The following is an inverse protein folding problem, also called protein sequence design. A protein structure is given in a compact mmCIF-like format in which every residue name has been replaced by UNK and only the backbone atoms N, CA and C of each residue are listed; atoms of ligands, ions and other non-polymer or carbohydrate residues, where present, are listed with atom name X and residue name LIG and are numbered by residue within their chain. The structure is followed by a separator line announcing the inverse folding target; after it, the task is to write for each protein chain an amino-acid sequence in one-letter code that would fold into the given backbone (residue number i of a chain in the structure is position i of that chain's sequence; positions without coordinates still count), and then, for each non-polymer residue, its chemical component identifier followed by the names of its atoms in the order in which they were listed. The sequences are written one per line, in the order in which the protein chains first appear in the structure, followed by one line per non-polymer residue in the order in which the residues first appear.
data_IF_032941152275
#
_entry.id   IF_032941152275
#
_cell.length_a   1.000
_cell.length_b   1.000
_cell.length_c   1.000
_cell.angle_alpha   90.00
_cell.angle_beta   90.00
_cell.angle_gamma   90.00
#
_symmetry.space_group_name_H-M   'P 1'
#
loop_
_entity.id
_entity.type
_entity.pdbx_description
1 polymer ?
#
# COMPACT_ATOMS: atom_id res chain seq x y z
N UNK A 1 -8.62 -28.35 -8.28
CA UNK A 1 -7.51 -28.53 -9.62
C UNK A 1 -8.66 -26.90 -10.06
N UNK A 2 -7.73 -26.57 -10.72
CA UNK A 2 -8.76 -25.22 -11.23
C UNK A 2 -9.19 -25.35 -12.64
N UNK A 3 -10.37 -24.85 -12.92
CA UNK A 3 -11.57 -25.00 -13.93
C UNK A 3 -10.40 -24.90 -15.08
N UNK A 4 -10.16 -26.12 -16.13
CA UNK A 4 -10.02 -25.77 -17.57
C UNK A 4 -10.35 -24.52 -17.71
N UNK A 5 -9.46 -23.09 -18.37
CA UNK A 5 -9.82 -21.84 -18.64
C UNK A 5 -9.26 -20.94 -17.85
N UNK A 6 -9.00 -20.82 -16.32
CA UNK A 6 -8.85 -20.10 -15.11
C UNK A 6 -8.06 -19.68 -15.43
N UNK A 7 -6.46 -20.35 -15.31
CA UNK A 7 -5.51 -19.64 -15.70
C UNK A 7 -5.52 -18.75 -16.95
N UNK A 8 -6.44 -19.05 -18.21
CA UNK A 8 -5.82 -18.53 -19.47
C UNK A 8 -6.45 -17.20 -18.74
N UNK A 9 -7.93 -17.16 -18.23
CA UNK A 9 -8.32 -15.71 -18.17
C UNK A 9 -7.34 -15.16 -17.32
N UNK A 10 -6.78 -16.03 -15.95
CA UNK A 10 -6.26 -14.81 -14.94
C UNK A 10 -4.67 -14.35 -15.99
N UNK A 11 -3.86 -15.18 -16.97
CA UNK A 11 -2.83 -14.44 -17.86
C UNK A 11 -3.23 -13.60 -18.36
N UNK A 12 -4.22 -13.14 -19.42
CA UNK A 12 -5.00 -12.41 -19.90
C UNK A 12 -5.53 -10.45 -19.11
N UNK A 13 -5.92 -11.05 -18.23
CA UNK A 13 -5.59 -9.88 -17.38
C UNK A 13 -4.78 -9.47 -16.81
N UNK A 14 -3.97 -10.17 -16.11
CA UNK A 14 -2.48 -10.30 -15.60
C UNK A 14 -1.64 -9.23 -16.71
N UNK A 15 -1.57 -9.72 -18.27
CA UNK A 15 -1.01 -8.84 -18.98
C UNK A 15 -1.88 -7.33 -19.34
N UNK A 16 -3.65 -7.38 -19.40
CA UNK A 16 -4.04 -5.89 -19.18
C UNK A 16 -3.42 -5.13 -18.13
N UNK A 17 -3.50 -5.81 -16.98
CA UNK A 17 -3.42 -4.99 -15.96
C UNK A 17 -1.85 -4.35 -15.78
N UNK A 18 -0.71 -4.91 -16.29
CA UNK A 18 0.69 -4.97 -16.96
C UNK A 18 0.92 -3.77 -17.76
N UNK A 19 -0.18 -3.74 -18.74
CA UNK A 19 0.06 -2.62 -19.69
C UNK A 19 -0.62 -1.44 -19.42
N UNK A 20 -1.50 -1.64 -18.34
CA UNK A 20 -2.49 -0.32 -17.99
C UNK A 20 -1.36 0.23 -17.16
N UNK A 21 -0.63 -0.18 -16.18
CA UNK A 21 0.04 0.47 -15.21
C UNK A 21 1.89 0.71 -15.71
N UNK A 22 2.25 -0.38 -16.89
CA UNK A 22 4.04 0.05 -17.28
C UNK A 22 3.75 0.82 -18.82
N UNK A 23 2.65 1.06 -19.18
CA UNK A 23 2.40 1.66 -20.93
C UNK A 23 1.49 2.79 -20.60
N UNK A 24 0.46 2.75 -19.69
CA UNK A 24 -0.44 3.42 -19.51
C UNK A 24 -0.53 4.58 -18.89
N UNK A 25 0.24 4.76 -17.48
CA UNK A 25 0.12 5.10 -16.26
C UNK A 25 -1.06 5.01 -15.44
N UNK A 26 -1.88 3.82 -15.50
CA UNK A 26 -3.10 3.64 -14.78
C UNK A 26 -2.65 2.98 -13.78
N UNK A 27 -2.88 3.56 -12.37
CA UNK A 27 -2.93 2.94 -11.09
C UNK A 27 -3.90 1.13 -11.08
N UNK A 28 -3.25 0.42 -10.29
CA UNK A 28 -3.94 -0.99 -9.71
C UNK A 28 -5.12 -1.02 -9.27
N UNK A 29 -5.14 0.07 -8.36
CA UNK A 29 -6.50 0.03 -7.43
C UNK A 29 -7.77 0.84 -8.22
N UNK A 30 -7.38 0.81 -9.44
CA UNK A 30 -8.43 1.74 -10.58
C UNK A 30 -9.04 0.84 -11.28
N UNK A 31 -7.98 -0.15 -11.92
CA UNK A 31 -8.06 -1.01 -12.75
C UNK A 31 -8.22 -2.15 -12.57
N UNK A 32 -7.57 -2.88 -11.60
CA UNK A 32 -8.01 -4.33 -10.40
C UNK A 32 -9.13 -4.68 -10.50
N UNK A 33 -10.24 -3.69 -10.02
CA UNK A 33 -11.95 -4.21 -10.13
C UNK A 33 -12.36 -4.78 -11.52
N UNK A 34 -12.09 -3.95 -11.99
CA UNK A 34 -12.68 -4.45 -13.64
C UNK A 34 -12.12 -5.49 -14.38
N UNK A 35 -10.74 -5.84 -13.96
CA UNK A 35 -10.28 -6.82 -14.69
C UNK A 35 -10.46 -7.76 -13.71
N UNK A 36 -10.77 -8.04 -12.53
CA UNK A 36 -11.00 -9.09 -11.92
C UNK A 36 -12.72 -9.67 -12.21
N UNK A 37 -13.23 -8.26 -12.63
CA UNK A 37 -14.85 -8.83 -12.57
C UNK A 37 -15.27 -10.73 -13.27
N UNK A 38 -16.32 -11.26 -12.85
CA UNK A 38 -16.45 -12.53 -13.42
C UNK A 38 -15.19 -13.57 -12.97
N UNK A 39 -14.26 -13.26 -12.39
CA UNK A 39 -13.60 -14.32 -11.93
C UNK A 39 -13.74 -15.01 -10.44
N UNK A 40 -13.68 -15.55 -10.60
CA UNK A 40 -13.60 -16.61 -9.03
C UNK A 40 -12.87 -16.27 -7.89
N UNK A 41 -12.92 -16.51 -7.00
CA UNK A 41 -12.55 -16.13 -5.59
C UNK A 41 -11.10 -15.91 -5.28
N UNK A 42 -10.94 -17.59 -5.90
CA UNK A 42 -9.58 -18.37 -5.71
C UNK A 42 -8.98 -17.75 -6.79
N UNK A 43 -9.40 -17.33 -8.37
CA UNK A 43 -8.83 -16.97 -9.63
C UNK A 43 -8.57 -15.67 -9.59
N UNK A 44 -9.35 -14.41 -8.55
CA UNK A 44 -8.77 -13.36 -8.19
C UNK A 44 -7.86 -13.68 -7.15
N UNK A 45 -7.57 -13.71 -6.78
CA UNK A 45 -6.50 -14.10 -5.32
C UNK A 45 -5.26 -14.38 -6.23
N UNK A 46 -5.14 -15.27 -6.89
CA UNK A 46 -4.39 -16.04 -8.39
C UNK A 46 -3.89 -14.59 -8.74
N UNK A 47 -5.03 -13.60 -9.54
CA UNK A 47 -4.26 -12.85 -10.36
C UNK A 47 -3.32 -11.66 -9.75
N UNK A 48 -4.33 -11.17 -8.38
CA UNK A 48 -3.50 -10.26 -7.43
C UNK A 48 -2.34 -10.42 -7.10
N UNK A 49 -1.76 -11.80 -6.52
CA UNK A 49 -0.30 -12.60 -6.38
C UNK A 49 0.51 -12.43 -8.15
N UNK A 50 -0.27 -12.67 -9.27
CA UNK A 50 0.41 -13.02 -10.73
C UNK A 50 1.04 -11.09 -10.79
N UNK A 51 0.29 -10.29 -10.56
CA UNK A 51 0.21 -8.88 -11.06
C UNK A 51 1.11 -8.26 -9.89
N UNK A 52 1.06 -8.31 -8.61
CA UNK A 52 1.73 -7.61 -7.49
C UNK A 52 3.00 -8.18 -7.71
N UNK A 53 3.54 -9.17 -7.84
CA UNK A 53 4.76 -10.09 -7.65
C UNK A 53 4.82 -9.52 -9.35
N UNK A 54 4.59 -9.50 -10.36
CA UNK A 54 5.45 -9.61 -11.82
C UNK A 54 5.80 -7.83 -11.55
N UNK A 55 5.01 -7.02 -10.81
CA UNK A 55 5.58 -5.72 -11.22
C UNK A 55 6.78 -5.44 -10.14
N UNK A 56 6.45 -6.34 -9.09
CA UNK A 56 8.03 -5.94 -7.46
C UNK A 56 8.91 -6.93 -8.36
N UNK A 57 9.25 -7.05 -9.40
CA UNK A 57 9.75 -8.58 -10.25
C UNK A 57 10.81 -7.67 -11.62
N UNK A 58 9.52 -7.16 -11.97
CA UNK A 58 9.75 -6.87 -13.57
C UNK A 58 10.82 -6.55 -14.03
N UNK A 59 11.66 -5.33 -13.36
CA UNK A 59 13.30 -5.41 -14.07
C UNK A 59 13.78 -6.79 -13.97
N UNK A 60 14.06 -7.77 -12.63
CA UNK A 60 14.64 -9.10 -12.55
C UNK A 60 13.98 -10.18 -13.52
N UNK A 61 12.69 -9.85 -13.98
CA UNK A 61 12.10 -10.93 -15.33
C UNK A 61 12.14 -10.68 -16.40
N UNK A 62 12.49 -9.06 -16.46
CA UNK A 62 13.00 -8.39 -17.82
C UNK A 62 14.48 -9.21 -18.49
N UNK A 63 15.18 -9.04 -17.20
CA UNK A 63 16.81 -9.26 -17.27
C UNK A 63 16.78 -10.97 -17.56
N UNK A 64 16.07 -11.73 -17.01
CA UNK A 64 15.68 -12.92 -17.20
C UNK A 64 15.74 -13.42 -18.51
N UNK A 65 14.57 -12.94 -19.44
CA UNK A 65 13.85 -13.19 -20.66
C UNK A 65 15.35 -12.62 -21.61
N UNK A 66 15.82 -11.53 -21.14
CA UNK A 66 17.49 -11.34 -21.98
C UNK A 66 17.84 -12.47 -22.38
N UNK A 67 17.73 -13.55 -21.07
CA UNK A 67 19.18 -14.83 -21.35
C UNK A 67 18.15 -15.82 -22.84
N UNK A 68 17.13 -15.41 -22.94
CA UNK A 68 16.11 -16.60 -23.78
C UNK A 68 16.06 -15.88 -25.09
N UNK A 69 15.91 -14.27 -25.42
CA UNK A 69 15.66 -14.12 -26.40
C UNK A 69 17.00 -12.58 -26.72
N UNK A 70 16.94 -12.77 -28.17
CA UNK A 70 18.21 -11.85 -28.42
C UNK A 70 17.51 -10.31 -28.79
N UNK A 71 16.18 -9.85 -28.96
CA UNK A 71 15.60 -8.92 -28.80
C UNK A 71 14.31 -8.81 -28.69
N UNK A 72 13.80 -7.68 -27.83
CA UNK A 72 12.05 -7.81 -27.35
C UNK A 72 11.03 -8.35 -28.34
N UNK A 73 10.17 -8.57 -28.25
CA UNK A 73 8.88 -8.98 -29.04
C UNK A 73 8.32 -7.31 -29.40
N UNK A 74 8.00 -6.90 -30.53
CA UNK A 74 7.58 -5.76 -31.16
C UNK A 74 6.08 -5.70 -30.54
N UNK A 75 5.41 -6.49 -30.59
CA UNK A 75 3.89 -7.09 -29.87
C UNK A 75 4.29 -6.76 -28.12
N UNK A 76 3.89 -5.98 -27.74
CA UNK A 76 3.74 -5.31 -26.19
C UNK A 76 3.13 -6.79 -25.28
N UNK A 77 1.84 -7.01 -25.56
CA UNK A 77 1.28 -8.20 -25.15
C UNK A 77 1.92 -9.55 -25.44
N UNK A 78 2.91 -9.76 -25.95
CA UNK A 78 3.79 -11.09 -26.44
C UNK A 78 4.69 -10.91 -25.14
N UNK A 79 5.29 -9.63 -25.34
CA UNK A 79 6.73 -9.11 -24.08
C UNK A 79 5.76 -9.35 -22.88
N UNK A 80 4.61 -8.63 -22.58
CA UNK A 80 3.96 -8.98 -21.22
C UNK A 80 3.54 -10.39 -20.47
N UNK A 81 3.12 -11.14 -21.38
CA UNK A 81 2.57 -12.33 -21.64
C UNK A 81 4.00 -13.38 -21.51
N UNK A 82 5.21 -13.27 -22.01
CA UNK A 82 6.42 -13.74 -21.36
C UNK A 82 6.92 -13.42 -20.01
N UNK A 83 6.76 -11.75 -19.50
CA UNK A 83 7.14 -11.89 -18.04
C UNK A 83 5.95 -12.31 -16.91
N UNK A 84 4.87 -12.39 -17.42
CA UNK A 84 3.73 -13.04 -16.87
C UNK A 84 4.08 -14.51 -16.66
N UNK A 85 4.33 -14.98 -17.53
CA UNK A 85 4.24 -16.83 -17.69
C UNK A 85 6.17 -17.19 -16.86
N UNK A 86 7.14 -16.18 -16.90
CA UNK A 86 8.32 -15.96 -16.25
C UNK A 86 7.94 -16.73 -14.67
N UNK A 87 7.23 -14.99 -13.67
CA UNK A 87 6.65 -14.98 -13.05
C UNK A 87 6.36 -16.62 -12.19
N UNK A 88 4.48 -16.95 -13.12
CA UNK A 88 4.70 -18.23 -12.64
C UNK A 88 5.29 -19.46 -12.52
N UNK A 89 6.06 -19.55 -13.75
CA UNK A 89 7.20 -20.86 -13.58
C UNK A 89 8.04 -20.75 -12.44
N UNK A 90 8.96 -19.06 -12.21
CA UNK A 90 9.97 -19.43 -11.44
C UNK A 90 9.14 -19.01 -9.74
N UNK A 91 8.03 -17.99 -9.19
CA UNK A 91 8.22 -18.03 -7.78
C UNK A 91 6.28 -18.34 -7.86
N UNK A 92 5.42 -18.68 -8.42
CA UNK A 92 3.88 -19.70 -7.88
C UNK A 92 4.32 -21.12 -8.19
N UNK A 93 3.34 -21.90 -7.49
CA UNK A 93 3.03 -23.20 -7.32
C UNK A 93 2.01 -23.32 -8.28
N UNK A 94 1.99 -23.20 -9.81
CA UNK A 94 1.37 -23.67 -11.12
C UNK A 94 1.95 -24.96 -11.32
N UNK A 95 1.19 -25.54 -12.00
CA UNK A 95 1.61 -26.65 -12.68
C UNK A 95 2.34 -25.98 -14.29
N UNK A 96 3.22 -26.68 -14.59
CA UNK A 96 4.16 -26.00 -15.15
C UNK A 96 3.50 -26.07 -16.67
N UNK A 97 3.32 -27.16 -17.19
CA UNK A 97 2.32 -27.36 -18.36
C UNK A 97 0.97 -26.71 -18.10
N UNK A 98 0.41 -26.31 -17.50
CA UNK A 98 -0.48 -25.67 -17.85
C UNK A 98 -0.19 -24.11 -17.93
N UNK A 99 0.91 -23.98 -17.46
CA UNK A 99 1.36 -22.26 -17.83
C UNK A 99 1.90 -21.72 -19.24
N UNK A 100 2.71 -23.19 -19.86
CA UNK A 100 2.96 -22.93 -20.98
C UNK A 100 2.06 -23.46 -22.30
N UNK A 101 1.16 -24.53 -21.86
CA UNK A 101 0.39 -24.48 -23.06
C UNK A 101 -1.09 -23.11 -22.62
N UNK A 102 -1.08 -22.91 -21.86
CA UNK A 102 -2.08 -21.54 -22.40
C UNK A 102 -1.72 -20.17 -22.67
N UNK A 103 0.01 -19.83 -22.43
CA UNK A 103 0.33 -18.70 -22.81
C UNK A 103 0.73 -18.80 -24.29
N UNK A 104 1.02 -20.12 -24.75
CA UNK A 104 1.24 -20.80 -26.36
C UNK A 104 -0.10 -20.44 -27.12
N UNK A 105 -1.13 -20.39 -25.96
CA UNK A 105 -2.85 -20.63 -26.59
C UNK A 105 -3.42 -19.20 -26.68
N UNK A 106 -3.27 -18.33 -26.28
CA UNK A 106 -3.18 -17.10 -25.93
C UNK A 106 -2.27 -16.37 -26.82
N UNK A 107 -1.17 -16.70 -27.21
CA UNK A 107 -0.35 -16.14 -28.35
C UNK A 107 -0.97 -15.79 -29.67
N UNK A 108 -0.48 -14.75 -30.29
CA UNK A 108 -0.91 -14.69 -31.74
C UNK A 108 0.28 -15.47 -32.20
N UNK A 109 -0.65 -15.94 -33.86
CA UNK A 109 0.50 -17.29 -34.20
C UNK A 109 1.85 -17.26 -34.63
N UNK A 110 2.07 -15.61 -35.63
CA UNK A 110 3.57 -15.54 -35.71
C UNK A 110 4.91 -15.72 -34.19
N UNK A 111 4.16 -15.76 -33.32
CA UNK A 111 4.88 -15.86 -31.76
C UNK A 111 4.59 -17.18 -30.75
N UNK A 112 3.84 -18.05 -31.48
CA UNK A 112 3.64 -19.01 -30.78
C UNK A 112 5.07 -19.86 -30.18
N UNK A 113 5.73 -20.11 -31.81
CA UNK A 113 7.08 -21.01 -31.31
C UNK A 113 8.21 -20.23 -30.60
N UNK A 114 7.85 -18.71 -30.77
CA UNK A 114 8.75 -17.74 -29.48
C UNK A 114 8.59 -18.16 -28.30
N UNK A 115 7.29 -17.98 -28.37
CA UNK A 115 6.39 -18.41 -26.48
C UNK A 115 6.79 -19.78 -25.73
N UNK A 116 6.52 -20.62 -26.96
CA UNK A 116 7.44 -21.99 -26.52
C UNK A 116 8.42 -22.43 -26.32
N UNK A 117 9.25 -21.54 -27.08
CA UNK A 117 10.85 -21.82 -26.71
C UNK A 117 11.43 -21.26 -25.77
N UNK A 118 11.05 -20.00 -25.49
CA UNK A 118 11.65 -19.38 -24.63
C UNK A 118 10.85 -19.86 -23.03
N UNK A 119 9.37 -20.71 -22.70
CA UNK A 119 9.27 -20.65 -21.80
C UNK A 119 9.72 -22.45 -21.50
N UNK A 120 9.80 -23.18 -22.43
CA UNK A 120 10.12 -24.13 -22.24
C UNK A 120 11.94 -24.59 -21.78
N UNK A 121 12.77 -23.91 -22.66
CA UNK A 121 14.12 -23.01 -22.41
C UNK A 121 14.18 -22.85 -20.80
N UNK A 122 13.24 -21.75 -20.16
CA UNK A 122 13.36 -21.52 -19.01
C UNK A 122 13.08 -22.71 -17.86
N UNK A 123 12.41 -24.13 -18.18
CA UNK A 123 11.94 -25.04 -17.96
C UNK A 123 13.17 -26.13 -17.70
N UNK A 124 13.48 -26.29 -18.76
CA UNK A 124 14.92 -26.78 -18.60
C UNK A 124 16.18 -26.06 -17.74
N UNK A 125 16.34 -25.24 -18.06
CA UNK A 125 17.05 -24.40 -17.00
C UNK A 125 17.19 -24.25 -15.65
N UNK A 126 15.72 -25.62 -15.09
CA UNK A 126 15.26 -25.52 -13.49
C UNK A 126 14.13 -24.66 -12.80
N UNK A 127 14.17 -23.46 -13.97
CA UNK A 127 12.40 -22.49 -14.05
C UNK A 127 12.86 -21.35 -12.33
N UNK A 128 14.16 -21.68 -12.13
CA UNK A 128 14.89 -20.49 -11.45
C UNK A 128 14.95 -18.96 -11.89
N UNK A 129 14.56 -18.02 -11.75
CA UNK A 129 14.86 -16.65 -11.63
C UNK A 129 16.21 -16.41 -11.55
N UNK A 130 17.18 -15.96 -12.30
CA UNK A 130 18.06 -15.21 -12.34
C UNK A 130 18.66 -14.38 -10.98
N UNK A 131 19.89 -14.82 -10.22
CA UNK A 131 19.91 -13.97 -8.71
C UNK A 131 19.80 -12.62 -8.76
N UNK A 132 19.23 -11.96 -7.67
CA UNK A 132 18.68 -10.48 -8.02
C UNK A 132 19.89 -9.65 -7.63
N UNK A 133 20.33 -8.48 -8.25
CA UNK A 133 21.22 -7.57 -8.30
C UNK A 133 20.32 -6.07 -8.21
N UNK A 134 21.62 -5.40 -7.67
CA UNK A 134 20.85 -3.72 -7.36
C UNK A 134 19.78 -3.19 -8.42
N UNK A 135 20.61 -3.64 -9.38
CA UNK A 135 20.09 -2.96 -10.75
C UNK A 135 18.80 -3.65 -11.28
N UNK A 136 18.04 -4.50 -10.22
CA UNK A 136 16.67 -5.06 -10.39
C UNK A 136 15.69 -4.12 -10.03
N UNK A 137 16.13 -3.54 -9.23
CA UNK A 137 15.26 -2.24 -8.17
C UNK A 137 14.08 -1.87 -9.19
N UNK A 138 12.85 -1.93 -8.81
CA UNK A 138 11.50 -1.62 -9.36
C UNK A 138 11.82 0.10 -9.86
N UNK A 139 12.39 0.53 -8.76
CA UNK A 139 12.66 2.03 -8.54
C UNK A 139 13.34 2.51 -9.97
N UNK A 140 12.76 3.82 -10.42
CA UNK A 140 13.48 4.75 -11.23
C UNK A 140 14.96 5.37 -10.98
N UNK A 141 15.80 5.33 -11.93
CA UNK A 141 16.93 6.16 -11.02
C UNK A 141 16.93 7.33 -10.10
N UNK A 142 16.37 8.15 -10.37
CA UNK A 142 15.90 9.24 -9.85
C UNK A 142 15.45 8.88 -7.98
N UNK A 143 14.39 8.04 -8.40
CA UNK A 143 13.90 7.69 -7.09
C UNK A 143 15.28 7.03 -6.05
N UNK A 144 15.96 5.97 -6.83
CA UNK A 144 17.13 5.77 -5.94
C UNK A 144 18.42 6.94 -5.89
N UNK A 145 18.19 7.66 -6.46
CA UNK A 145 19.19 8.54 -6.33
C UNK A 145 18.55 9.24 -4.74
N UNK A 146 17.76 9.77 -4.70
CA UNK A 146 16.97 10.46 -3.85
C UNK A 146 16.61 9.93 -2.41
N UNK A 147 16.64 8.37 -2.47
CA UNK A 147 17.01 7.40 -1.12
C UNK A 147 18.36 7.16 -1.11
N UNK A 148 18.82 7.29 -1.26
CA UNK A 148 20.70 7.19 -0.79
C UNK A 148 20.89 8.71 -1.27
N UNK A 149 20.66 9.53 -1.41
CA UNK A 149 20.88 11.04 -0.45
C UNK A 149 20.27 11.74 0.49
N UNK A 150 19.23 10.98 0.91
CA UNK A 150 18.38 11.13 1.95
C UNK A 150 18.86 10.34 3.22
N UNK A 151 18.92 8.56 2.76
CA UNK A 151 19.12 7.59 3.76
C UNK A 151 20.37 7.53 4.03
N UNK A 152 21.67 7.49 2.85
CA UNK A 152 22.88 6.86 3.30
C UNK A 152 22.64 5.29 3.42
N UNK A 153 23.21 5.23 4.14
CA UNK A 153 23.46 3.63 4.60
C UNK A 153 22.49 2.80 4.89
N UNK A 154 21.16 3.62 5.15
CA UNK A 154 20.10 3.09 5.27
C UNK A 154 19.54 2.21 4.07
N UNK A 155 19.96 2.69 3.15
CA UNK A 155 19.05 3.04 1.63
C UNK A 155 19.06 1.75 1.49
N UNK A 156 20.58 0.72 1.41
CA UNK A 156 20.62 -0.51 1.34
C UNK A 156 19.41 -1.00 1.93
N UNK A 157 18.81 -1.08 3.06
CA UNK A 157 17.29 -1.89 3.80
C UNK A 157 16.66 -1.32 3.40
N UNK A 158 16.06 -0.30 3.07
CA UNK A 158 14.64 0.42 2.48
C UNK A 158 14.91 -0.45 0.85
N UNK A 159 15.37 -0.58 0.29
CA UNK A 159 15.60 -1.30 -1.07
C UNK A 159 14.91 -2.71 -0.82
N UNK A 160 15.84 -3.41 0.33
CA UNK A 160 15.40 -4.52 0.36
C UNK A 160 13.62 -4.73 0.99
N UNK A 161 13.39 -4.06 1.73
CA UNK A 161 12.07 -3.84 2.12
C UNK A 161 10.89 -3.78 1.19
N UNK A 162 11.82 -3.05 0.25
CA UNK A 162 10.66 -2.83 -0.48
C UNK A 162 10.46 -3.79 -1.65
N UNK A 163 11.10 -4.66 -1.76
CA UNK A 163 11.13 -6.18 -2.74
C UNK A 163 10.32 -7.07 -1.42
N UNK A 164 10.39 -7.42 -0.48
CA UNK A 164 9.68 -8.03 0.62
C UNK A 164 8.33 -8.43 0.23
N UNK A 165 8.00 -9.18 0.91
CA UNK A 165 6.30 -9.41 0.80
C UNK A 165 5.80 -8.91 2.12
N UNK A 166 4.82 -8.18 1.83
CA UNK A 166 4.19 -7.28 2.49
C UNK A 166 3.34 -8.01 3.74
N UNK A 167 4.08 -7.64 5.24
CA UNK A 167 3.25 -9.14 5.87
C UNK A 167 1.82 -8.60 6.55
N UNK A 168 0.69 -9.64 6.38
CA UNK A 168 -0.73 -9.22 7.20
C UNK A 168 -0.85 -8.98 8.55
N UNK A 169 -0.54 -7.34 8.66
CA UNK A 169 -0.50 -7.23 10.16
C UNK A 169 -2.08 -6.51 10.38
N UNK A 170 -2.34 -6.95 11.42
CA UNK A 170 -4.18 -6.54 12.02
C UNK A 170 -3.75 -5.65 13.38
N UNK A 171 -4.61 -4.87 13.40
CA UNK A 171 -4.57 -4.05 14.49
C UNK A 171 -5.81 -4.62 14.97
N UNK A 172 -6.13 -4.65 16.61
CA UNK A 172 -6.44 -5.19 17.36
C UNK A 172 -7.64 -4.09 17.92
N UNK A 173 -9.06 -4.70 17.91
CA UNK A 173 -9.23 -3.31 18.15
C UNK A 173 -9.44 -3.49 20.18
N UNK A 174 -8.90 -2.24 20.55
CA UNK A 174 -8.96 -2.20 21.80
C UNK A 174 -10.28 -2.20 22.89
N UNK A 175 -11.42 -1.93 21.74
CA UNK A 175 -12.69 -1.75 23.22
C UNK A 175 -13.40 -3.06 23.05
N UNK A 176 -12.60 -4.73 22.31
CA UNK A 176 -13.45 -5.62 21.77
C UNK A 176 -12.00 -6.77 22.80
N UNK A 177 -10.80 -6.30 22.71
CA UNK A 177 -9.97 -7.92 22.89
C UNK A 177 -8.61 -6.73 22.99
N UNK A 178 -7.89 -7.78 23.62
CA UNK A 178 -6.74 -7.70 24.12
C UNK A 178 -5.59 -8.40 22.93
N UNK A 179 -4.46 -8.03 22.29
CA UNK A 179 -3.89 -8.54 21.32
C UNK A 179 -3.82 -10.20 22.20
N UNK A 180 -3.48 -10.24 23.25
CA UNK A 180 -2.92 -12.08 23.68
C UNK A 180 -4.45 -12.61 23.67
N UNK A 181 -5.66 -11.86 23.83
CA UNK A 181 -6.34 -12.45 24.03
C UNK A 181 -6.97 -13.19 22.69
N UNK A 182 -6.74 -12.40 21.40
CA UNK A 182 -6.77 -12.47 19.58
C UNK A 182 -5.59 -14.11 19.49
N UNK A 183 -4.97 -13.66 19.83
CA UNK A 183 -3.92 -14.59 19.74
C UNK A 183 -4.17 -15.93 19.91
N UNK A 184 -5.00 -16.12 21.26
CA UNK A 184 -5.10 -17.22 21.57
C UNK A 184 -6.30 -17.90 20.67
N UNK A 185 -7.10 -16.74 20.34
CA UNK A 185 -8.03 -17.49 19.32
C UNK A 185 -7.58 -17.81 17.98
N UNK A 186 -6.84 -17.08 17.61
CA UNK A 186 -5.98 -17.44 16.10
C UNK A 186 -5.38 -19.26 16.26
N UNK A 187 -4.94 -19.07 17.80
CA UNK A 187 -4.06 -20.27 18.28
C UNK A 187 -5.30 -21.49 18.16
N UNK A 188 -6.08 -21.22 18.33
CA UNK A 188 -7.02 -22.56 18.88
C UNK A 188 -8.02 -22.95 17.35
N UNK A 189 -7.99 -21.77 16.30
CA UNK A 189 -8.39 -22.08 15.09
C UNK A 189 -7.57 -22.05 14.43
N UNK A 190 -5.90 -22.53 14.67
CA UNK A 190 -4.66 -23.06 14.20
C UNK A 190 -4.36 -22.33 12.80
N UNK A 191 -4.25 -21.43 13.25
CA UNK A 191 -3.79 -20.00 12.58
C UNK A 191 -2.72 -19.42 13.15
N UNK A 192 -1.74 -19.86 12.49
CA UNK A 192 0.28 -19.01 12.59
C UNK A 192 0.02 -17.58 12.29
N UNK A 193 0.29 -17.06 14.12
CA UNK A 193 0.24 -15.78 14.18
C UNK A 193 1.40 -15.26 15.24
N UNK A 194 1.63 -13.94 15.33
CA UNK A 194 2.45 -13.87 16.59
C UNK A 194 2.07 -11.87 16.68
N UNK A 195 2.40 -11.74 17.52
CA UNK A 195 2.58 -10.25 18.18
C UNK A 195 3.89 -9.71 17.55
N UNK A 196 3.03 -8.83 16.77
CA UNK A 196 3.77 -8.02 15.81
C UNK A 196 4.24 -6.46 16.77
N UNK A 197 3.88 -5.62 17.53
CA UNK A 197 3.34 -4.56 18.31
C UNK A 197 2.20 -4.40 19.39
N UNK A 198 2.22 -2.87 19.87
CA UNK A 198 1.14 -2.55 21.04
C UNK A 198 0.41 -3.12 20.55
N UNK A 199 -0.76 -3.04 19.83
CA UNK A 199 -1.72 -3.96 19.39
C UNK A 199 -2.15 -4.36 18.13
N UNK A 200 -0.72 -4.72 17.52
CA UNK A 200 -0.92 -5.54 16.38
C UNK A 200 -0.02 -6.84 16.73
N UNK A 201 -1.02 -7.62 15.64
CA UNK A 201 -0.93 -9.30 15.49
C UNK A 201 -0.27 -9.13 13.59
N UNK A 202 0.67 -10.22 13.46
CA UNK A 202 1.16 -10.68 12.09
C UNK A 202 0.53 -11.97 12.18
N UNK A 203 -0.21 -12.61 10.59
CA UNK A 203 -0.73 -13.78 9.98
C UNK A 203 0.49 -14.23 9.36
N UNK A 204 1.02 -15.18 9.95
CA UNK A 204 2.22 -15.68 8.87
C UNK A 204 2.03 -16.47 7.57
N UNK A 205 0.63 -17.02 7.47
CA UNK A 205 0.45 -17.06 5.74
C UNK A 205 -0.64 -16.59 5.56
N UNK A 206 -0.28 -15.80 4.73
CA UNK A 206 -1.61 -15.15 3.93
C UNK A 206 -2.92 -16.14 3.49
N UNK A 207 -3.82 -15.27 3.87
CA UNK A 207 -5.26 -15.79 3.87
C UNK A 207 -5.98 -14.76 3.65
N UNK A 208 -7.95 -15.13 3.79
CA UNK A 208 -8.73 -14.21 3.23
C UNK A 208 -8.77 -13.55 4.69
N UNK A 209 -9.10 -12.13 4.54
CA UNK A 209 -9.57 -11.58 6.08
C UNK A 209 -10.96 -12.00 6.40
N UNK A 210 -11.80 -11.93 5.30
CA UNK A 210 -13.49 -11.86 6.16
C UNK A 210 -13.52 -13.96 6.65
N UNK A 211 -11.93 -14.72 6.43
CA UNK A 211 -12.61 -15.74 6.90
C UNK A 211 -11.89 -16.28 8.61
N UNK A 212 -11.13 -14.69 8.81
CA UNK A 212 -10.21 -14.50 10.17
C UNK A 212 -11.69 -14.96 11.36
N UNK A 213 -11.65 -15.44 12.43
CA UNK A 213 -12.52 -15.12 13.60
C UNK A 213 -12.83 -13.92 13.83
N UNK A 214 -14.06 -13.65 14.35
CA UNK A 214 -14.45 -12.18 14.78
C UNK A 214 -14.28 -11.08 14.11
N UNK A 215 -14.22 -11.36 12.20
CA UNK A 215 -13.57 -10.01 11.47
C UNK A 215 -14.89 -9.23 11.53
N UNK A 216 -16.41 -10.14 10.94
CA UNK A 216 -17.83 -8.96 11.02
C UNK A 216 -17.95 -8.23 12.65
N UNK A 217 -17.68 -9.28 13.38
CA UNK A 217 -17.94 -8.49 14.89
C UNK A 217 -16.71 -7.65 14.99
N UNK A 218 -16.21 -6.85 13.89
CA UNK A 218 -14.89 -5.59 14.28
C UNK A 218 -14.09 -6.22 15.43
N UNK A 219 -13.58 -7.40 15.57
CA UNK A 219 -12.44 -7.39 16.60
C UNK A 219 -11.42 -7.04 16.25
N UNK A 220 -11.00 -6.88 14.76
CA UNK A 220 -9.42 -6.17 14.63
C UNK A 220 -9.92 -5.32 13.18
N UNK A 221 -8.75 -4.61 12.76
CA UNK A 221 -8.59 -4.40 11.19
C UNK A 221 -7.75 -4.33 10.40
N UNK A 222 -7.69 -4.60 9.44
CA UNK A 222 -6.46 -4.76 8.23
C UNK A 222 -5.22 -3.36 8.49
N UNK A 223 -4.14 -3.19 9.25
CA UNK A 223 -3.58 -2.03 9.42
C UNK A 223 -2.22 -2.18 8.98
N UNK A 224 -1.17 -1.47 8.29
CA UNK A 224 0.32 -1.33 8.59
C UNK A 224 0.45 -0.96 10.16
N UNK A 225 1.68 -1.76 10.58
CA UNK A 225 2.52 -1.60 11.63
C UNK A 225 2.43 0.16 12.20
N UNK A 226 3.35 0.75 11.06
CA UNK A 226 4.04 1.92 10.74
C UNK A 226 2.75 2.71 11.06
N UNK A 227 1.38 2.35 10.49
CA UNK A 227 0.16 3.61 10.31
C UNK A 227 -0.55 3.54 11.89
N UNK A 228 -0.28 2.42 13.10
CA UNK A 228 -0.96 2.13 13.64
C UNK A 228 0.29 2.88 15.40
N UNK A 229 1.70 2.27 14.80
CA UNK A 229 2.44 3.15 15.45
C UNK A 229 2.31 4.73 15.73
N UNK A 230 1.89 5.41 14.68
CA UNK A 230 1.80 7.09 14.05
C UNK A 230 0.61 7.36 14.98
N UNK A 231 -0.61 6.75 15.27
CA UNK A 231 -1.55 6.85 16.04
C UNK A 231 -0.88 6.64 17.33
N UNK A 232 -0.49 6.10 17.71
CA UNK A 232 0.27 5.76 19.41
C UNK A 232 1.13 6.53 19.54
N UNK A 233 1.67 7.34 19.18
CA UNK A 233 2.83 8.74 19.27
C UNK A 233 1.62 9.88 20.41
N UNK A 234 0.77 9.60 19.55
CA UNK A 234 -0.18 10.85 19.91
C UNK A 234 -1.09 10.72 21.05
N UNK A 235 -1.34 11.48 22.16
CA UNK A 235 -1.92 11.52 23.49
C UNK A 235 -2.94 12.58 23.20
N UNK A 236 -4.48 12.16 23.03
CA UNK A 236 -5.57 12.61 22.94
C UNK A 236 -6.09 12.39 23.98
N UNK A 237 -6.85 13.96 24.67
CA UNK A 237 -7.70 13.80 25.84
C UNK A 237 -9.31 13.17 25.57
N UNK A 238 -9.95 12.29 26.26
CA UNK A 238 -11.10 12.06 26.13
C UNK A 238 -12.02 13.00 26.15
N UNK A 239 -13.15 13.00 25.70
CA UNK A 239 -14.28 14.48 25.34
C UNK A 239 -13.71 15.56 24.45
N UNK A 240 -12.48 15.16 23.55
CA UNK A 240 -11.70 16.05 22.51
C UNK A 240 -12.75 16.25 21.24
N UNK A 241 -12.83 17.63 20.93
CA UNK A 241 -13.33 17.53 19.31
C UNK A 241 -11.72 17.22 18.26
N UNK A 242 -12.13 16.01 17.37
CA UNK A 242 -10.98 15.29 16.67
C UNK A 242 -11.41 15.58 15.43
N UNK A 243 -10.71 16.10 14.28
CA UNK A 243 -10.58 16.31 12.73
C UNK A 243 -10.21 14.97 12.39
N UNK A 244 -10.13 13.94 11.36
CA UNK A 244 -9.34 13.59 10.69
C UNK A 244 -9.32 13.85 9.01
N UNK A 245 -8.84 14.79 8.92
CA UNK A 245 -8.76 15.14 7.43
C UNK A 245 -8.02 14.40 6.30
N UNK A 246 -8.66 13.94 5.35
CA UNK A 246 -8.28 13.33 4.15
C UNK A 246 -8.46 11.80 4.65
N UNK A 247 -9.63 11.29 5.73
CA UNK A 247 -10.00 10.25 6.02
C UNK A 247 -9.78 8.60 5.56
N UNK A 248 -10.46 9.09 4.49
CA UNK A 248 -10.54 7.55 3.57
C UNK A 248 -9.81 6.61 3.36
N UNK A 249 -9.59 5.34 3.87
CA UNK A 249 -11.00 4.36 4.02
C UNK A 249 -11.53 4.55 5.38
N UNK A 250 -10.67 5.50 6.37
CA UNK A 250 -11.14 5.20 7.86
C UNK A 250 -10.02 4.46 8.63
N UNK A 251 -9.10 3.88 8.49
CA UNK A 251 -7.77 2.94 9.27
C UNK A 251 -7.42 4.04 10.67
N UNK A 252 -7.30 4.82 9.93
CA UNK A 252 -6.71 5.91 11.09
C UNK A 252 -7.97 6.53 11.85
N UNK A 253 -8.92 7.12 11.48
CA UNK A 253 -10.28 7.22 11.95
C UNK A 253 -10.93 6.60 13.08
N UNK A 254 -10.77 5.25 12.90
CA UNK A 254 -11.19 3.90 13.48
C UNK A 254 -10.44 3.90 14.56
N UNK A 255 -8.92 3.98 14.50
CA UNK A 255 -7.84 3.91 15.04
C UNK A 255 -8.10 5.03 16.55
N UNK A 256 -8.15 6.27 15.94
CA UNK A 256 -8.43 6.98 17.07
C UNK A 256 -9.23 6.90 17.97
N UNK A 257 -10.16 6.14 17.31
CA UNK A 257 -12.19 6.44 18.09
C UNK A 257 -11.67 4.46 19.34
N UNK A 258 -10.94 3.92 18.64
CA UNK A 258 -10.53 2.46 19.41
C UNK A 258 -9.62 3.13 20.75
N UNK A 259 -9.00 3.79 20.57
CA UNK A 259 -7.47 4.35 21.48
C UNK A 259 -8.45 5.25 22.75
N UNK A 260 -9.67 6.27 22.34
CA UNK A 260 -9.83 7.31 23.02
C UNK A 260 -11.40 7.54 22.50
N UNK A 261 -12.26 7.60 23.52
CA UNK A 261 -13.46 8.41 23.62
C UNK A 261 -13.49 10.24 22.77
N UNK A 262 -13.57 10.46 22.00
CA UNK A 262 -13.59 11.68 21.11
C UNK A 262 -14.92 12.15 20.34
N UNK A 263 -15.12 13.17 20.48
CA UNK A 263 -16.24 13.99 19.24
C UNK A 263 -15.79 13.84 17.88
N UNK A 264 -15.57 12.69 17.00
CA UNK A 264 -14.72 12.60 15.78
C UNK A 264 -15.34 12.96 14.80
N UNK A 265 -14.49 13.84 13.90
CA UNK A 265 -15.31 14.11 12.26
C UNK A 265 -13.99 13.77 11.35
N UNK A 266 -14.81 12.64 10.78
CA UNK A 266 -13.66 12.11 8.88
C UNK A 266 -14.38 12.83 8.41
N UNK A 267 -13.34 13.40 7.03
CA UNK A 267 -13.77 14.24 6.28
C UNK A 267 -12.76 13.67 4.99
N UNK A 268 -13.56 13.50 3.68
CA UNK A 268 -12.57 12.78 2.72
C UNK A 268 -13.52 13.52 1.38
N UNK A 269 -12.97 14.13 0.47
CA UNK A 269 -13.39 15.00 -0.44
C UNK A 269 -13.95 14.09 -1.12
N UNK A 270 -13.53 12.47 -1.72
CA UNK A 270 -14.31 11.64 -2.46
C UNK A 270 -15.24 10.75 -1.57
N UNK A 271 -16.75 11.24 -2.30
CA UNK A 271 -17.77 10.67 -2.03
C UNK A 271 -17.52 9.14 -1.84
N UNK A 272 -16.92 8.34 -2.77
CA UNK A 272 -17.11 6.70 -2.73
C UNK A 272 -15.95 5.93 -1.90
N UNK A 273 -15.12 7.01 -1.41
CA UNK A 273 -13.99 6.65 -0.47
C UNK A 273 -14.71 6.79 0.98
N UNK A 274 -15.47 7.73 1.00
CA UNK A 274 -16.02 8.32 2.35
C UNK A 274 -16.84 7.16 2.81
N UNK A 275 -17.70 6.20 1.45
CA UNK A 275 -18.19 5.20 2.18
C UNK A 275 -17.75 3.77 2.93
N UNK A 276 -16.95 3.97 2.60
CA UNK A 276 -15.52 2.86 3.19
C UNK A 276 -15.12 3.16 4.48
N UNK A 277 -14.92 4.59 4.92
CA UNK A 277 -15.11 5.39 6.42
C UNK A 277 -16.66 4.43 7.22
N UNK A 278 -17.53 4.44 6.23
CA UNK A 278 -19.05 4.49 7.40
C UNK A 278 -19.01 3.16 7.24
N UNK A 279 -18.55 2.07 6.30
CA UNK A 279 -18.78 0.50 6.89
C UNK A 279 -17.54 0.21 7.28
N UNK A 280 -16.52 1.01 7.69
CA UNK A 280 -15.20 0.19 8.37
C UNK A 280 -16.14 0.86 10.46
N UNK A 281 -17.02 1.87 10.26
CA UNK A 281 -17.04 2.18 11.96
C UNK A 281 -18.39 1.39 12.08
N UNK A 282 -19.31 1.32 11.30
CA UNK A 282 -20.51 -0.23 11.61
C UNK A 282 -20.13 -1.08 11.63
N UNK A 283 -19.19 -1.70 10.92
CA UNK A 283 -18.22 -3.06 11.32
C UNK A 283 -17.98 -3.17 12.97
N UNK A 284 -16.88 -2.38 12.97
CA UNK A 284 -16.12 -2.17 14.21
C UNK A 284 -17.38 -0.89 15.56
N UNK A 285 -18.37 -1.56 14.73
CA UNK A 285 -19.07 -0.34 16.49
C UNK A 285 -18.90 0.98 16.93
N UNK A 286 -18.28 1.35 15.81
CA UNK A 286 -18.08 3.23 16.39
C UNK A 286 -18.64 4.14 15.73
N UNK A 287 -18.33 5.39 16.16
CA UNK A 287 -19.49 6.34 15.48
C UNK A 287 -18.57 7.74 15.45
N UNK A 288 -18.51 8.64 13.91
CA UNK A 288 -18.00 9.64 13.72
C UNK A 288 -18.93 10.18 12.80
N UNK A 289 -19.08 11.26 12.87
CA UNK A 289 -19.83 12.49 11.95
C UNK A 289 -18.68 12.04 10.42
N UNK A 290 -19.20 11.98 9.52
CA UNK A 290 -18.24 11.39 8.12
C UNK A 290 -19.13 12.65 7.18
N UNK A 291 -18.09 13.38 6.96
CA UNK A 291 -18.19 14.62 5.56
C UNK A 291 -17.27 14.47 4.33
N UNK A 292 -18.31 14.46 3.29
CA UNK A 292 -17.29 14.63 1.87
C UNK A 292 -17.84 16.01 2.01
N UNK A 293 -16.40 16.45 1.93
CA UNK A 293 -15.74 17.67 1.24
C UNK A 293 -14.63 18.01 1.42
N UNK A 294 -13.88 19.32 0.95
CA UNK A 294 -12.40 19.82 1.05
C UNK A 294 -12.52 20.20 2.29
N UNK A 295 -11.50 19.30 2.87
CA UNK A 295 -11.27 19.71 4.65
C UNK A 295 -10.61 21.10 4.90
N UNK A 296 -9.72 21.85 3.77
CA UNK A 296 -9.56 22.98 3.75
C UNK A 296 -10.47 24.06 3.94
N UNK A 297 -11.32 23.69 3.49
CA UNK A 297 -12.60 24.77 3.15
C UNK A 297 -14.13 24.15 4.28
N UNK A 298 -13.86 23.29 4.99
CA UNK A 298 -14.90 23.10 5.86
C UNK A 298 -14.89 24.08 6.90
N UNK A 299 -16.46 24.09 6.91
CA UNK A 299 -16.97 25.29 7.60
C UNK A 299 -17.64 25.16 8.65
N UNK A 300 -16.65 24.44 9.87
CA UNK A 300 -17.02 23.79 11.04
C UNK A 300 -16.38 24.42 12.04
N UNK A 301 -16.69 24.47 13.65
CA UNK A 301 -16.24 25.45 14.87
C UNK A 301 -14.87 24.23 15.27
N UNK A 302 -13.87 24.88 15.79
CA UNK A 302 -12.22 24.68 15.87
C UNK A 302 -12.43 23.79 16.62
N UNK A 303 -11.31 22.77 16.02
CA UNK A 303 -10.89 21.19 17.56
C UNK A 303 -10.01 21.73 18.27
N UNK A 304 -9.74 20.22 18.94
CA UNK A 304 -9.17 20.40 19.75
C UNK A 304 -7.53 19.48 19.21
N UNK A 305 -7.88 18.56 18.27
CA UNK A 305 -7.00 17.56 18.17
C UNK A 305 -7.32 17.56 16.37
N UNK A 306 -6.05 17.70 15.99
CA UNK A 306 -5.99 17.63 13.80
C UNK A 306 -5.18 16.17 13.55
N UNK A 307 -5.42 15.30 12.77
CA UNK A 307 -5.09 14.38 12.12
C UNK A 307 -5.07 15.04 10.36
N UNK A 308 -3.34 15.37 10.20
CA UNK A 308 -3.54 15.47 8.71
C UNK A 308 -2.69 14.10 8.37
N UNK A 309 -3.50 13.40 7.50
CA UNK A 309 -2.97 12.33 6.90
C UNK A 309 -3.18 13.20 5.38
N UNK A 310 -1.78 13.43 5.14
CA UNK A 310 -2.24 14.40 3.86
C UNK A 310 -2.20 13.23 2.43
N UNK A 311 -2.50 14.02 1.22
CA UNK A 311 -2.00 13.06 -0.16
C UNK A 311 -0.22 13.33 0.01
N UNK A 312 0.22 12.36 -0.69
CA UNK A 312 1.05 12.31 -0.89
C UNK A 312 1.46 11.15 -1.98
N UNK A 313 3.18 11.12 -2.66
CA UNK A 313 3.33 10.09 -3.39
C UNK A 313 3.87 8.50 -2.50
N UNK A 314 2.95 8.53 -1.71
CA UNK A 314 3.18 6.79 -1.09
C UNK A 314 4.45 6.29 -1.09
N UNK A 315 5.51 6.94 -1.40
CA UNK A 315 6.70 6.07 -1.89
C UNK A 315 7.13 5.47 -0.70
N UNK A 316 6.50 5.62 0.52
CA UNK A 316 6.94 4.36 1.34
C UNK A 316 6.53 2.93 1.77
N UNK A 317 5.31 3.09 1.06
CA UNK A 317 4.44 1.82 0.77
C UNK A 317 4.61 1.04 -0.34
N UNK A 318 5.80 0.76 -1.18
CA UNK A 318 6.03 -0.05 -2.46
C UNK A 318 6.17 -1.26 -1.96
N UNK A 319 5.88 -1.83 -1.21
CA UNK A 319 5.89 -3.15 -1.36
C UNK A 319 4.44 -4.10 -1.14
N UNK A 320 3.74 -3.11 -0.78
CA UNK A 320 2.36 -2.87 -0.91
C UNK A 320 1.72 -2.56 -2.24
N UNK A 321 1.94 -1.53 -2.58
CA UNK A 321 1.90 -0.89 -4.02
C UNK A 321 2.71 -0.98 -4.97
N UNK A 322 2.82 -1.61 -5.77
CA UNK A 322 4.55 -2.44 -6.26
C UNK A 322 4.29 -1.47 -7.76
N UNK A 323 3.13 -1.23 -8.24
CA UNK A 323 2.62 -0.06 -9.22
C UNK A 323 3.13 1.55 -8.95
N UNK A 324 3.14 1.91 -7.89
CA UNK A 324 3.47 3.20 -7.45
C UNK A 324 5.21 3.79 -7.85
N UNK A 325 6.00 3.25 -8.18
CA UNK A 325 7.37 3.58 -8.56
C UNK A 325 7.31 3.54 -10.24
N UNK A 326 6.24 3.19 -10.80
CA UNK A 326 6.14 3.12 -12.47
C UNK A 326 4.81 4.05 -12.47
N UNK A 327 4.48 5.01 -11.69
CA UNK A 327 3.49 5.87 -12.19
C UNK A 327 3.84 7.50 -11.44
N UNK A 328 4.96 7.20 -10.63
CA UNK A 328 5.58 8.56 -10.07
C UNK A 328 6.47 9.38 -11.29
N UNK A 329 6.73 10.70 -11.61
CA UNK A 329 7.55 11.42 -11.99
C UNK A 329 8.42 11.94 -11.37
N UNK A 330 9.67 12.62 -11.70
CA UNK A 330 10.68 13.17 -10.90
C UNK A 330 10.38 14.46 -10.93
N UNK A 331 9.74 15.06 -9.38
CA UNK A 331 9.27 16.11 -9.43
C UNK A 331 7.76 16.21 -8.62
N UNK A 332 6.88 15.14 -8.65
CA UNK A 332 5.84 14.86 -8.09
C UNK A 332 6.17 15.01 -6.71
N UNK A 333 6.55 14.82 -5.90
CA UNK A 333 6.74 14.84 -4.44
C UNK A 333 6.73 16.14 -4.02
N UNK A 334 7.10 16.99 -4.68
CA UNK A 334 7.91 18.97 -4.65
C UNK A 334 6.14 19.22 -5.07
N UNK A 335 5.83 18.67 -6.19
CA UNK A 335 4.36 19.60 -6.79
C UNK A 335 2.92 19.26 -5.57
N UNK A 336 2.78 17.94 -5.40
CA UNK A 336 2.22 17.41 -4.19
C UNK A 336 2.59 18.36 -3.13
N UNK A 337 3.58 18.05 -2.38
CA UNK A 337 3.48 19.03 -0.90
C UNK A 337 3.59 20.63 -1.69
N UNK A 338 3.54 21.24 -2.29
CA UNK A 338 3.05 22.49 -2.48
C UNK A 338 1.40 22.59 -2.92
N UNK A 339 0.91 21.33 -3.46
CA UNK A 339 -0.42 21.53 -3.12
C UNK A 339 -1.46 21.42 -1.97
N UNK A 340 -0.31 20.76 -1.08
CA UNK A 340 -0.95 20.27 0.51
C UNK A 340 -0.71 21.42 1.22
N UNK A 341 -0.31 23.00 0.41
CA UNK A 341 0.16 23.82 1.67
C UNK A 341 -1.21 24.47 1.79
N UNK A 342 -2.67 25.06 0.84
CA UNK A 342 -3.72 25.40 1.43
C UNK A 342 -4.04 24.30 2.76
N UNK A 343 -4.03 23.42 2.27
CA UNK A 343 -5.41 22.48 3.11
C UNK A 343 -4.69 22.21 4.55
N UNK A 344 -3.31 22.25 4.93
CA UNK A 344 -2.32 22.29 5.80
C UNK A 344 -3.01 23.98 6.45
N UNK A 345 -2.78 24.91 6.02
CA UNK A 345 -3.19 26.46 6.20
C UNK A 345 -4.51 26.53 6.73
N UNK A 346 -5.30 25.80 5.98
CA UNK A 346 -6.91 25.77 5.94
C UNK A 346 -7.03 24.90 7.39
N UNK A 347 -6.41 23.94 7.47
CA UNK A 347 -6.21 22.69 8.95
C UNK A 347 -6.13 23.81 10.23
N UNK A 348 -4.92 24.58 9.81
CA UNK A 348 -4.20 25.11 10.96
C UNK A 348 -4.95 26.09 11.05
N UNK A 349 -6.20 26.78 10.93
CA UNK A 349 -6.86 27.96 11.18
C UNK A 349 -7.95 27.06 12.11
N UNK A 350 -8.32 26.11 11.89
CA UNK A 350 -9.32 25.24 12.31
C UNK A 350 -8.62 24.46 14.03
N UNK A 351 -7.61 24.59 14.24
CA UNK A 351 -7.05 23.99 15.24
C UNK A 351 -7.40 25.57 16.47
N UNK A 352 -7.75 24.61 17.51
CA UNK A 352 -7.61 25.57 18.77
C UNK A 352 -6.47 26.27 19.27
N UNK A 353 -6.06 27.30 20.38
CA UNK A 353 -5.27 27.78 20.67
C UNK A 353 -5.07 26.64 21.62
N UNK A 354 -3.75 26.19 22.01
CA UNK A 354 -3.08 24.95 22.90
C UNK A 354 -3.70 23.21 21.92
N UNK A 355 -3.96 23.63 20.89
CA UNK A 355 -4.15 22.25 20.47
C UNK A 355 -3.27 21.82 19.51
N UNK A 356 -3.35 20.31 19.23
CA UNK A 356 -2.44 19.83 18.45
C UNK A 356 -2.70 19.02 16.85
N UNK A 357 -1.86 19.33 16.18
CA UNK A 357 -1.92 19.03 14.58
C UNK A 357 -0.82 17.85 14.67
N UNK A 358 -1.16 16.32 14.23
CA UNK A 358 -0.36 14.91 14.17
C UNK A 358 -0.71 15.50 12.58
N UNK A 359 0.69 15.83 11.55
CA UNK A 359 1.14 15.51 10.33
C UNK A 359 1.29 14.22 9.75
N UNK A 360 1.24 13.73 9.01
CA UNK A 360 1.18 12.35 8.27
C UNK A 360 1.80 12.26 6.70
N UNK A 361 2.16 11.36 6.08
CA UNK A 361 2.21 10.75 5.32
C UNK A 361 3.18 9.51 4.90
N UNK A 362 2.75 8.41 4.30
CA UNK A 362 3.21 7.25 3.47
C UNK A 362 4.34 7.60 2.66
N UNK A 363 5.37 8.88 2.67
CA UNK A 363 6.47 9.24 1.89
C UNK A 363 7.24 9.19 2.38
N UNK A 364 8.77 8.31 1.79
CA UNK A 364 10.07 8.75 2.58
C UNK A 364 10.87 10.23 1.81
N UNK A 365 9.82 10.84 0.91
CA UNK A 365 10.53 11.74 0.49
C UNK A 365 10.77 13.16 1.09
N UNK A 366 11.73 13.77 1.28
CA UNK A 366 11.72 14.79 2.41
C UNK A 366 10.56 16.51 1.81
N UNK A 367 10.86 15.93 0.86
CA UNK A 367 9.89 17.48 -0.01
C UNK A 367 8.97 17.28 0.96
N UNK A 368 7.82 15.76 0.94
CA UNK A 368 6.54 15.61 1.55
C UNK A 368 6.52 15.75 2.73
N UNK A 369 7.57 15.81 3.96
CA UNK A 369 8.37 15.54 5.10
C UNK A 369 8.67 16.57 5.74
N UNK A 370 10.23 16.22 6.30
CA UNK A 370 10.88 17.64 6.83
C UNK A 370 11.04 18.73 6.45
N UNK A 371 10.80 18.93 4.81
CA UNK A 371 10.74 20.03 3.80
C UNK A 371 9.58 20.83 4.11
N UNK A 372 8.49 20.09 3.72
CA UNK A 372 7.35 20.48 4.39
C UNK A 372 7.16 20.92 5.54
N UNK A 373 7.28 20.71 6.23
CA UNK A 373 6.80 21.30 7.99
C UNK A 373 7.50 22.14 8.38
N UNK A 374 9.08 22.27 7.70
CA UNK A 374 10.16 23.37 7.96
C UNK A 374 9.42 24.63 7.37
N UNK A 375 8.87 24.45 5.93
CA UNK A 375 8.18 25.61 5.04
C UNK A 375 6.67 25.75 5.98
N UNK A 376 6.02 25.39 6.62
CA UNK A 376 4.89 25.27 7.48
C UNK A 376 5.33 26.23 9.05
N UNK A 377 6.76 25.82 9.48
CA UNK A 377 7.07 26.44 10.40
C UNK A 377 7.27 28.14 10.29
N UNK A 378 7.99 28.32 9.05
CA UNK A 378 8.44 29.52 8.87
C UNK A 378 7.26 30.34 7.89
N UNK A 379 5.74 29.76 8.27
CA UNK A 379 4.68 30.49 7.76
C UNK A 379 3.40 30.46 8.86
N UNK A 380 4.01 30.21 9.37
CA UNK A 380 3.02 30.02 11.19
C UNK A 380 4.02 30.28 12.49
N UNK A 381 3.68 31.89 13.40
CA UNK A 381 4.36 32.07 13.89
C UNK A 381 3.69 31.54 15.59
N UNK A 382 2.74 31.05 15.34
CA UNK A 382 1.31 30.55 16.82
C UNK A 382 2.50 28.68 16.15
N UNK A 383 2.66 28.19 16.22
CA UNK A 383 3.36 26.88 16.13
C UNK A 383 5.04 26.24 16.63
N UNK A 384 4.54 25.23 17.49
CA UNK A 384 5.50 24.75 17.95
C UNK A 384 5.70 23.27 17.41
N UNK A 385 7.20 22.93 16.63
CA UNK A 385 7.02 21.34 16.80
C UNK A 385 7.83 20.95 18.21
N UNK A 386 6.84 19.53 18.49
CA UNK A 386 6.65 19.18 19.22
C UNK A 386 7.31 17.68 19.39
N UNK A 387 7.10 17.11 18.18
CA UNK A 387 8.43 15.61 17.79
C UNK A 387 8.20 15.19 16.07
N UNK A 388 8.81 14.79 15.27
CA UNK A 388 9.20 14.91 14.10
C UNK A 388 9.72 13.28 14.12
N UNK A 389 9.71 12.06 13.23
CA UNK A 389 10.05 11.20 12.82
C UNK A 389 9.70 10.84 11.41
N UNK A 390 11.17 9.93 10.80
CA UNK A 390 10.68 8.97 9.88
C UNK A 390 10.77 7.52 10.11
N UNK A 391 9.63 7.02 9.44
CA UNK A 391 9.65 5.37 9.99
C UNK A 391 10.36 4.22 8.89
N UNK A 392 11.17 4.17 8.82
CA UNK A 392 11.58 3.30 7.98
C UNK A 392 11.37 2.68 7.28
N UNK A 393 10.87 1.64 6.14
CA UNK A 393 10.52 0.37 5.97
C UNK A 393 11.20 -0.44 5.97
N UNK A 394 10.56 -1.61 6.86
CA UNK A 394 11.62 -3.35 7.69
C UNK A 394 10.27 -4.01 6.75
N UNK A 395 10.89 -5.09 6.93
CA UNK A 395 10.25 -6.90 6.90
C UNK A 395 8.45 -6.35 7.08
N UNK A 396 8.41 -6.14 8.29
CA UNK A 396 7.51 -5.64 9.32
C UNK A 396 6.52 -4.50 9.12
N UNK A 397 7.04 -3.72 8.81
CA UNK A 397 6.18 -1.85 8.37
C UNK A 397 6.75 -1.37 7.02
N UNK A 398 5.54 -0.66 6.62
CA UNK A 398 5.90 0.02 5.89
C UNK A 398 6.61 1.62 6.21
N UNK A 399 6.90 2.16 5.14
CA UNK A 399 7.17 3.63 5.39
C UNK A 399 6.63 4.96 5.65
N UNK A 400 6.62 5.78 6.58
CA UNK A 400 5.87 6.75 6.86
C UNK A 400 6.90 7.73 7.70
N UNK A 401 6.09 9.18 7.57
CA UNK A 401 6.56 10.61 8.33
C UNK A 401 5.34 10.59 9.19
N UNK A 402 5.88 11.66 10.29
CA UNK A 402 4.98 12.07 11.04
C UNK A 402 5.45 12.69 11.63
N UNK A 403 5.24 13.99 11.65
CA UNK A 403 5.03 15.97 12.67
C UNK A 403 4.10 16.33 13.92
N UNK A 404 4.11 16.25 15.00
CA UNK A 404 3.48 16.46 16.21
C UNK A 404 3.63 18.58 15.96
N UNK A 405 2.68 19.05 15.92
CA UNK A 405 2.57 20.71 16.14
C UNK A 405 1.39 20.94 16.92
N UNK A 406 1.71 21.84 18.01
CA UNK A 406 0.69 23.02 18.60
C UNK A 406 0.89 24.16 18.31
N UNK A 407 -0.28 24.37 18.99
CA UNK A 407 -0.44 25.73 18.25
C UNK A 407 -1.01 26.60 19.64
N UNK A 408 0.21 27.78 19.34
CA UNK A 408 0.49 28.50 20.94
C UNK A 408 -0.60 29.40 20.64
#
# INVERSE_FOLDING_TARGET
MPKEGGNRQIQQAAVALLDAVLFRGRALNKTLPDASAGLSVGDEGSLKVLVYGSLRLYPRLKRQLKEYIKSNPKNKRVFLLLIVALYQLGEMRVAPYAVVNEAVYITPEPYKKLMNAVLRRFLRSGAQLVLQRASDSPLPPWWLEKINLSYGDKATDILKAFQSHPPLTLRINRRKSTRENYLAILQEEGIEAEISGPWAIEIKKPQRIDTLPFFQEGYFSVQDLGAQEIIDTWSIKTGSRVLDACAAPGGKTTAILEKVDCFLTAVDIDQKRAAFIKDNLARLGLSAQVITEDAANLALEEFDYILADVPCTASGVVKRHPDIPYLRQQGDARRIAQNNVPLLDGLWRKLKKGGQMLYATCSLFKEENDEQIHFFLQRHSDVALKKSATLLPTDKRDGFYYALLEKD
#
